data_IF_442246796027
#
_entry.id   IF_442246796027
#
_cell.length_a   1.000
_cell.length_b   1.000
_cell.length_c   1.000
_cell.angle_alpha   90.00
_cell.angle_beta   90.00
_cell.angle_gamma   90.00
#
_symmetry.space_group_name_H-M   'P 1'
#
loop_
_entity.id
_entity.type
_entity.pdbx_description
1 polymer ?
#
# COMPACT_ATOMS: atom_id res chain seq x y z
N UNK A 1 11.43 29.98 -15.49
CA UNK A 1 11.62 31.04 -14.34
C UNK A 1 13.18 31.12 -13.85
N UNK A 2 13.33 32.41 -14.37
CA UNK A 2 14.99 32.80 -13.87
C UNK A 2 15.02 32.40 -12.14
N UNK A 3 15.93 32.07 -11.86
CA UNK A 3 16.06 31.67 -10.61
C UNK A 3 16.70 33.02 -10.06
N UNK A 4 16.02 33.47 -8.61
CA UNK A 4 16.08 34.87 -8.13
C UNK A 4 17.76 34.51 -7.93
N UNK A 5 18.57 35.85 -8.77
CA UNK A 5 20.14 36.27 -8.14
C UNK A 5 20.49 36.09 -7.00
N UNK A 6 21.49 35.35 -6.92
CA UNK A 6 22.17 35.33 -5.68
C UNK A 6 23.39 36.99 -5.21
N UNK A 7 23.09 37.43 -4.34
CA UNK A 7 23.10 38.52 -3.52
C UNK A 7 24.17 38.12 -1.93
N UNK A 8 25.11 38.64 -1.67
CA UNK A 8 26.34 38.51 -0.52
C UNK A 8 24.86 38.47 0.54
N UNK A 9 24.51 38.98 0.55
CA UNK A 9 23.23 39.43 1.42
C UNK A 9 22.24 38.58 2.13
N UNK A 10 22.01 37.91 0.56
CA UNK A 10 21.08 36.54 0.50
C UNK A 10 21.89 35.22 1.04
N UNK A 11 22.80 35.12 1.51
CA UNK A 11 23.57 33.84 1.92
C UNK A 11 23.70 33.70 3.49
N UNK A 12 23.23 32.77 3.71
CA UNK A 12 22.81 32.03 5.36
C UNK A 12 23.44 30.54 5.42
N UNK A 13 23.90 30.52 6.63
CA UNK A 13 24.59 28.90 7.00
C UNK A 13 23.27 27.88 6.74
N UNK A 14 23.22 26.44 6.05
CA UNK A 14 22.23 25.43 5.76
C UNK A 14 21.99 25.72 4.21
N UNK A 15 22.00 26.82 3.94
CA UNK A 15 21.92 26.75 1.97
C UNK A 15 23.03 25.49 1.47
N UNK A 16 22.68 25.48 0.72
CA UNK A 16 23.58 24.49 -0.92
C UNK A 16 23.52 25.25 -1.95
N UNK A 17 24.84 25.47 -2.10
CA UNK A 17 25.54 26.08 -3.39
C UNK A 17 26.26 25.17 -4.36
N UNK A 18 26.11 25.86 -5.53
CA UNK A 18 26.51 25.62 -7.10
C UNK A 18 27.45 26.88 -7.13
N UNK A 19 29.07 26.58 -7.21
CA UNK A 19 29.67 27.42 -8.00
C UNK A 19 30.82 28.22 -7.25
N UNK A 20 30.36 27.31 -5.81
CA UNK A 20 31.47 27.66 -4.79
C UNK A 20 33.12 26.63 -5.26
N UNK A 21 32.40 25.50 -5.47
CA UNK A 21 33.99 24.27 -6.14
C UNK A 21 32.83 23.63 -7.21
N UNK A 22 34.20 23.62 -8.03
CA UNK A 22 34.07 23.02 -9.48
C UNK A 22 32.77 21.78 -9.65
N UNK A 23 32.08 21.56 -10.39
CA UNK A 23 31.44 20.70 -10.50
C UNK A 23 30.64 19.79 -9.57
N UNK A 24 30.58 20.66 -8.16
CA UNK A 24 30.07 19.66 -6.73
C UNK A 24 29.08 20.92 -6.07
N UNK A 25 27.91 20.63 -5.59
CA UNK A 25 27.21 21.41 -4.81
C UNK A 25 27.95 21.48 -3.32
N UNK A 26 27.95 22.67 -3.05
CA UNK A 26 28.37 22.45 -1.05
C UNK A 26 27.52 23.01 -0.15
N UNK A 27 27.21 22.52 1.18
CA UNK A 27 25.90 22.98 2.00
C UNK A 27 27.00 24.48 2.98
N UNK A 28 26.57 25.26 3.14
CA UNK A 28 26.95 26.36 3.92
C UNK A 28 27.30 25.72 5.21
N UNK A 29 28.44 26.03 6.42
CA UNK A 29 27.96 25.67 7.25
C UNK A 29 28.33 27.10 7.95
N UNK A 30 28.89 28.35 7.57
CA UNK A 30 28.94 29.69 8.48
C UNK A 30 28.81 30.65 6.95
N UNK A 31 28.60 31.81 7.69
CA UNK A 31 29.01 33.08 6.69
C UNK A 31 29.37 34.11 7.38
N UNK A 32 30.62 34.58 7.57
CA UNK A 32 30.65 35.98 8.29
C UNK A 32 31.25 37.00 7.33
N UNK A 33 30.50 38.46 7.39
CA UNK A 33 30.62 39.14 6.72
C UNK A 33 32.25 39.94 7.06
N UNK A 34 33.09 40.46 6.15
CA UNK A 34 34.21 41.06 6.17
C UNK A 34 34.25 42.48 5.84
N UNK A 35 33.17 42.67 4.87
CA UNK A 35 33.20 44.15 4.17
C UNK A 35 31.03 44.21 3.67
N UNK A 36 31.12 44.86 3.38
CA UNK A 36 29.60 45.28 2.44
C UNK A 36 30.10 44.64 0.84
N UNK A 37 31.09 44.27 0.61
CA UNK A 37 31.42 43.44 -0.69
C UNK A 37 32.55 42.57 -0.30
N UNK A 38 32.43 42.22 0.72
CA UNK A 38 33.22 40.63 1.00
C UNK A 38 33.11 40.00 1.74
N UNK A 39 32.40 38.40 1.80
CA UNK A 39 31.75 37.41 3.00
C UNK A 39 33.22 36.76 2.74
N UNK A 40 33.05 35.61 3.71
CA UNK A 40 33.85 34.54 4.16
C UNK A 40 32.75 33.58 4.45
N UNK A 41 32.84 32.60 3.75
CA UNK A 41 31.91 31.80 3.81
C UNK A 41 32.82 30.12 4.62
N UNK A 42 32.57 29.44 5.00
CA UNK A 42 32.63 28.26 5.22
C UNK A 42 31.54 27.27 5.16
N UNK A 43 32.25 25.43 4.33
CA UNK A 43 31.40 24.86 3.65
C UNK A 43 31.42 23.64 3.84
N UNK A 44 30.77 22.74 3.31
CA UNK A 44 30.94 21.11 3.74
C UNK A 44 30.29 20.90 2.15
N UNK A 45 31.44 19.89 1.87
CA UNK A 45 31.25 19.20 0.19
C UNK A 45 30.67 17.89 1.03
N UNK A 46 30.14 16.82 -0.38
CA UNK A 46 28.84 15.83 0.07
C UNK A 46 29.81 14.87 0.52
N UNK A 47 31.37 14.91 0.24
CA UNK A 47 31.73 13.83 0.84
C UNK A 47 32.42 14.64 2.64
N UNK A 48 31.56 14.97 3.08
CA UNK A 48 32.08 16.02 4.55
C UNK A 48 33.30 16.77 4.63
N UNK A 49 33.83 16.65 3.73
CA UNK A 49 35.21 17.78 3.64
C UNK A 49 34.63 19.06 4.01
N UNK A 50 35.33 19.87 4.71
CA UNK A 50 35.06 21.60 5.13
C UNK A 50 36.24 22.20 4.23
N UNK A 51 35.55 23.51 3.67
CA UNK A 51 36.22 24.41 3.25
C UNK A 51 35.87 25.90 3.82
N UNK A 52 37.12 26.85 3.45
CA UNK A 52 36.55 28.21 3.67
C UNK A 52 37.45 28.65 2.03
N UNK A 53 35.92 29.92 1.76
CA UNK A 53 36.47 30.80 0.71
C UNK A 53 35.90 32.12 0.69
N UNK A 54 36.38 33.31 0.43
CA UNK A 54 36.14 34.59 0.52
C UNK A 54 35.00 34.59 -1.03
N UNK A 55 33.96 34.96 -1.00
CA UNK A 55 33.01 35.75 -2.28
C UNK A 55 32.66 37.23 -2.19
N UNK A 56 33.20 37.33 -3.34
CA UNK A 56 32.72 38.92 -3.69
C UNK A 56 31.93 38.95 -4.46
N UNK A 57 30.74 40.08 -4.65
CA UNK A 57 29.88 40.86 -5.57
C UNK A 57 30.04 40.09 -6.68
N UNK A 58 31.34 40.33 -7.33
CA UNK A 58 31.09 39.76 -8.46
C UNK A 58 31.39 37.98 -8.47
N UNK A 59 31.36 37.75 -7.55
CA UNK A 59 31.59 35.94 -7.46
C UNK A 59 30.11 35.65 -6.98
N UNK A 60 29.12 36.25 -6.48
CA UNK A 60 27.63 36.07 -5.88
C UNK A 60 27.39 36.03 -7.15
N UNK A 61 27.15 36.30 -8.05
CA UNK A 61 26.77 36.26 -9.82
C UNK A 61 26.99 35.41 -10.47
N UNK A 62 28.17 34.22 -9.39
CA UNK A 62 28.20 33.03 -10.58
C UNK A 62 27.26 31.99 -9.33
N UNK A 63 27.46 32.01 -8.03
CA UNK A 63 26.75 31.15 -7.24
C UNK A 63 25.31 30.77 -7.91
N UNK A 64 24.94 29.68 -7.71
CA UNK A 64 23.20 29.32 -8.22
C UNK A 64 22.71 28.72 -6.19
N UNK A 65 21.83 29.07 -6.03
CA UNK A 65 21.12 28.37 -4.85
C UNK A 65 20.70 27.08 -5.53
N UNK A 66 20.83 25.82 -4.73
CA UNK A 66 20.61 24.85 -5.44
C UNK A 66 19.74 24.57 -4.06
N UNK A 67 18.33 25.05 -4.69
CA UNK A 67 17.16 24.75 -3.96
C UNK A 67 17.15 22.88 -4.09
N UNK A 68 17.40 22.07 -2.90
CA UNK A 68 16.83 20.80 -2.84
C UNK A 68 15.51 20.66 -3.01
N UNK A 69 14.56 21.15 -4.14
CA UNK A 69 13.10 20.25 -4.30
C UNK A 69 13.55 18.64 -4.36
N UNK A 70 14.30 18.18 -3.16
CA UNK A 70 14.64 16.66 -2.81
C UNK A 70 13.32 16.31 -2.37
N UNK A 71 12.48 15.46 -2.40
CA UNK A 71 11.79 15.08 -2.13
C UNK A 71 10.80 15.28 -0.97
N UNK A 72 10.74 16.90 -0.50
CA UNK A 72 9.56 17.11 0.25
C UNK A 72 8.34 17.08 -0.66
N UNK A 73 7.50 16.89 -0.55
CA UNK A 73 6.24 16.64 -1.38
C UNK A 73 5.91 18.35 -1.48
N UNK A 74 5.54 18.68 -2.62
CA UNK A 74 5.62 19.84 -3.47
C UNK A 74 3.74 20.37 -2.49
N UNK A 75 3.52 20.69 -1.99
CA UNK A 75 2.29 21.64 -1.75
C UNK A 75 1.82 22.43 -2.90
N UNK A 76 1.74 21.76 -4.05
CA UNK A 76 1.18 22.78 -5.34
C UNK A 76 0.26 21.55 -5.91
N UNK A 77 0.05 20.22 -5.33
CA UNK A 77 -1.16 19.85 -5.98
C UNK A 77 -2.46 20.81 -5.93
N UNK A 78 -3.45 20.06 -6.97
CA UNK A 78 -5.34 20.57 -7.28
C UNK A 78 -5.39 20.45 -5.71
N UNK A 79 -6.20 21.20 -4.94
CA UNK A 79 -7.23 21.14 -3.76
C UNK A 79 -7.79 19.83 -4.36
N UNK A 80 -8.31 20.34 -5.26
CA UNK A 80 -9.66 19.51 -5.53
C UNK A 80 -9.10 17.68 -5.96
N UNK A 81 -8.05 17.74 -6.53
CA UNK A 81 -7.84 16.63 -6.84
C UNK A 81 -7.17 15.81 -5.26
N UNK A 82 -6.33 16.51 -4.49
CA UNK A 82 -6.29 16.10 -2.71
C UNK A 82 -7.41 15.88 -2.13
N UNK A 83 -8.53 16.54 -2.47
CA UNK A 83 -9.83 16.08 -1.80
C UNK A 83 -10.40 14.94 -2.03
N UNK A 84 -10.47 14.70 -3.66
CA UNK A 84 -10.82 13.24 -4.11
C UNK A 84 -10.00 12.20 -3.87
N UNK A 85 -8.73 12.06 -3.49
CA UNK A 85 -7.65 11.80 -3.55
C UNK A 85 -8.17 10.68 -1.38
N UNK A 86 -7.79 12.14 -0.81
CA UNK A 86 -8.56 11.74 0.79
C UNK A 86 -10.07 11.02 0.50
N UNK A 87 -10.81 11.62 0.00
CA UNK A 87 -12.25 10.49 0.42
C UNK A 87 -12.32 9.54 -0.35
N UNK A 88 -11.77 9.14 -1.40
CA UNK A 88 -11.22 8.17 -2.36
C UNK A 88 -10.34 6.94 -0.95
N UNK A 89 -9.28 7.39 -0.23
CA UNK A 89 -8.62 6.67 0.94
C UNK A 89 -9.89 6.08 1.85
N UNK A 90 -10.12 7.55 2.43
CA UNK A 90 -11.52 7.32 3.68
C UNK A 90 -12.34 5.94 3.20
N UNK A 91 -12.86 5.83 1.92
CA UNK A 91 -13.67 5.34 1.33
C UNK A 91 -13.29 3.87 1.63
N UNK A 92 -12.20 3.88 1.21
CA UNK A 92 -10.92 2.21 1.08
C UNK A 92 -10.80 1.73 2.56
N UNK A 93 -10.33 2.52 3.81
CA UNK A 93 -10.19 2.60 4.68
C UNK A 93 -11.13 2.28 5.75
N UNK A 94 -12.66 2.82 5.72
CA UNK A 94 -14.01 2.63 6.33
C UNK A 94 -13.80 1.23 6.89
N UNK A 95 -13.62 0.45 5.66
CA UNK A 95 -13.79 -1.12 6.32
C UNK A 95 -13.18 -1.45 7.73
N UNK A 96 -11.60 -1.10 7.54
CA UNK A 96 -11.20 -1.45 8.59
C UNK A 96 -11.51 -0.95 10.28
N UNK A 97 -12.26 0.30 10.16
CA UNK A 97 -13.38 0.82 10.94
C UNK A 97 -14.64 0.57 11.64
N UNK A 98 -14.84 -0.01 10.64
CA UNK A 98 -16.28 -1.06 10.66
C UNK A 98 -16.34 -2.15 11.50
N UNK A 99 -16.73 -2.50 12.55
CA UNK A 99 -16.18 -4.15 13.30
C UNK A 99 -17.01 -5.17 12.50
N UNK A 100 -18.11 -4.32 11.16
CA UNK A 100 -18.94 -5.54 11.18
C UNK A 100 -18.95 -5.18 9.23
N UNK A 101 -18.31 -4.68 8.70
CA UNK A 101 -17.97 -4.20 7.32
C UNK A 101 -18.14 -5.59 6.23
N UNK A 102 -18.03 -6.99 6.66
CA UNK A 102 -18.46 -7.48 5.79
C UNK A 102 -20.28 -7.84 5.53
N UNK A 103 -20.71 -7.76 6.75
CA UNK A 103 -22.50 -7.38 7.00
C UNK A 103 -22.63 -6.21 5.80
N UNK A 104 -22.34 -5.60 6.38
CA UNK A 104 -23.08 -3.92 5.78
C UNK A 104 -23.07 -3.99 4.42
N UNK A 105 -21.58 -4.89 3.60
CA UNK A 105 -21.35 -4.39 1.99
C UNK A 105 -21.72 -5.91 1.68
N UNK A 106 -22.60 -6.37 2.20
CA UNK A 106 -22.88 -7.76 1.43
C UNK A 106 -24.20 -8.11 0.86
N UNK A 107 -25.06 -8.64 -0.06
CA UNK A 107 -26.08 -8.54 0.27
C UNK A 107 -27.22 -9.97 1.33
N UNK A 108 -26.72 -9.87 2.12
CA UNK A 108 -27.29 -10.95 3.35
C UNK A 108 -27.73 -10.42 4.06
N UNK A 109 -29.09 -10.33 4.82
CA UNK A 109 -29.80 -10.20 6.56
C UNK A 109 -28.90 -11.53 7.44
N UNK A 110 -28.06 -11.60 7.76
CA UNK A 110 -27.35 -12.38 8.87
C UNK A 110 -28.40 -12.88 10.22
N UNK A 111 -28.70 -14.03 10.22
CA UNK A 111 -29.28 -14.26 11.84
C UNK A 111 -28.17 -13.92 12.79
N UNK A 112 -28.44 -13.64 13.72
CA UNK A 112 -27.74 -13.20 14.96
C UNK A 112 -27.08 -14.27 15.44
N UNK A 113 -27.24 -15.79 15.58
CA UNK A 113 -26.21 -16.74 15.44
C UNK A 113 -24.95 -17.02 14.37
N UNK A 114 -25.37 -16.64 13.39
CA UNK A 114 -24.52 -16.35 12.15
C UNK A 114 -23.61 -15.51 12.50
N UNK A 115 -23.68 -14.00 12.97
CA UNK A 115 -22.76 -12.76 13.20
C UNK A 115 -22.27 -13.19 14.77
N UNK A 116 -23.02 -14.17 15.60
CA UNK A 116 -22.29 -14.12 16.82
C UNK A 116 -20.91 -15.34 16.62
N UNK A 117 -21.15 -16.21 15.56
CA UNK A 117 -20.03 -17.54 15.27
C UNK A 117 -19.20 -16.56 14.56
N UNK A 118 -19.25 -15.71 13.61
CA UNK A 118 -17.98 -14.96 12.67
C UNK A 118 -17.53 -13.79 13.35
N UNK A 119 -18.15 -13.24 14.42
CA UNK A 119 -17.52 -11.99 15.22
C UNK A 119 -16.76 -12.79 16.41
N UNK A 120 -17.72 -13.31 17.14
CA UNK A 120 -17.36 -13.29 18.66
C UNK A 120 -16.24 -14.83 18.24
N UNK A 121 -16.36 -15.89 17.43
CA UNK A 121 -15.87 -17.12 17.35
C UNK A 121 -14.60 -17.42 16.45
N UNK A 122 -15.22 -16.67 14.94
CA UNK A 122 -14.07 -17.02 14.10
C UNK A 122 -13.11 -15.97 13.83
N UNK A 123 -13.39 -14.79 13.93
CA UNK A 123 -12.88 -13.66 13.47
C UNK A 123 -11.74 -13.56 14.94
N UNK A 124 -12.11 -14.05 16.55
CA UNK A 124 -10.71 -13.72 17.07
C UNK A 124 -9.81 -14.77 17.19
N UNK A 125 -9.57 -15.80 16.56
CA UNK A 125 -8.87 -16.95 16.88
C UNK A 125 -7.95 -16.95 15.50
N UNK A 126 -6.55 -16.40 15.98
CA UNK A 126 -5.46 -16.75 15.17
C UNK A 126 -4.60 -17.96 16.05
N UNK A 127 -3.81 -18.91 15.02
CA UNK A 127 -4.69 -19.51 13.87
C UNK A 127 -5.87 -19.71 13.87
N UNK A 128 -6.56 -19.24 12.85
CA UNK A 128 -8.20 -20.30 12.66
C UNK A 128 -7.77 -21.97 12.56
N UNK A 129 -8.17 -22.33 13.72
CA UNK A 129 -8.85 -24.26 13.29
C UNK A 129 -9.95 -24.12 13.83
N UNK A 130 -11.35 -24.24 13.25
CA UNK A 130 -12.49 -24.40 13.47
C UNK A 130 -13.37 -25.18 12.85
N UNK A 131 -14.24 -26.42 13.59
CA UNK A 131 -14.99 -26.99 13.29
C UNK A 131 -16.53 -26.23 13.13
N UNK A 132 -17.25 -25.83 12.52
CA UNK A 132 -18.68 -25.06 11.89
C UNK A 132 -19.60 -26.64 12.40
N UNK A 133 -20.49 -26.97 13.25
CA UNK A 133 -21.02 -28.17 13.20
C UNK A 133 -22.20 -27.74 13.55
N UNK A 134 -23.01 -27.10 12.81
CA UNK A 134 -24.13 -26.87 12.84
C UNK A 134 -25.09 -27.79 11.70
N UNK A 135 -26.75 -27.69 12.01
CA UNK A 135 -27.40 -28.46 11.47
C UNK A 135 -27.94 -27.63 10.16
N UNK A 136 -27.83 -29.17 9.03
CA UNK A 136 -28.22 -28.64 7.63
C UNK A 136 -29.44 -27.38 7.24
N UNK A 137 -29.27 -26.34 6.61
CA UNK A 137 -29.69 -24.96 6.80
C UNK A 137 -29.51 -24.28 7.57
N UNK A 138 -28.86 -24.02 8.66
CA UNK A 138 -28.21 -22.96 9.15
C UNK A 138 -27.93 -21.90 8.58
N UNK A 139 -27.36 -22.07 7.30
CA UNK A 139 -26.24 -20.73 6.51
C UNK A 139 -25.00 -20.95 6.67
N UNK A 140 -24.31 -22.48 6.94
CA UNK A 140 -22.66 -22.20 6.98
C UNK A 140 -22.37 -21.73 5.86
N UNK A 141 -22.64 -21.63 4.66
CA UNK A 141 -21.91 -20.94 3.71
C UNK A 141 -22.18 -18.95 4.06
N UNK A 142 -23.41 -18.98 4.33
CA UNK A 142 -23.22 -17.41 4.78
C UNK A 142 -22.26 -17.06 5.52
N UNK A 143 -21.94 -17.74 6.86
CA UNK A 143 -20.86 -17.69 7.68
C UNK A 143 -19.80 -17.74 7.28
N UNK A 144 -19.29 -18.66 5.99
CA UNK A 144 -17.87 -19.05 6.03
C UNK A 144 -17.45 -17.65 4.80
N UNK A 145 -18.55 -17.10 4.57
CA UNK A 145 -18.80 -15.95 3.15
C UNK A 145 -18.29 -14.80 3.87
N UNK A 146 -19.32 -14.25 4.98
CA UNK A 146 -18.76 -13.29 6.13
C UNK A 146 -17.53 -13.33 6.43
N UNK A 147 -17.16 -14.33 7.31
CA UNK A 147 -15.86 -14.46 7.28
C UNK A 147 -14.73 -14.38 6.73
N UNK A 148 -14.55 -14.54 5.43
CA UNK A 148 -13.71 -14.49 4.53
C UNK A 148 -13.86 -13.05 3.86
N UNK A 149 -14.96 -12.31 3.62
CA UNK A 149 -15.49 -11.24 3.35
C UNK A 149 -14.59 -10.27 4.37
N UNK A 150 -14.68 -10.81 5.31
CA UNK A 150 -14.37 -9.56 6.50
C UNK A 150 -12.75 -9.41 6.60
N UNK A 151 -12.07 -11.01 6.48
CA UNK A 151 -11.12 -11.00 6.31
C UNK A 151 -10.14 -10.03 5.15
N UNK A 152 -10.79 -10.14 3.97
CA UNK A 152 -10.15 -9.74 2.61
C UNK A 152 -10.29 -8.08 2.73
N UNK A 153 -11.47 -7.58 3.08
CA UNK A 153 -11.64 -6.34 3.77
C UNK A 153 -10.68 -5.87 4.61
N UNK A 154 -10.27 -6.35 5.06
CA UNK A 154 -9.48 -5.88 6.16
C UNK A 154 -7.59 -6.38 6.28
N UNK A 155 -7.45 -7.00 4.67
CA UNK A 155 -6.47 -6.97 3.82
C UNK A 155 -5.62 -8.68 4.83
N UNK A 156 -6.02 -8.97 5.98
CA UNK A 156 -5.88 -9.95 6.41
C UNK A 156 -5.65 -11.76 5.90
N UNK A 157 -6.40 -11.74 4.30
CA UNK A 157 -6.41 -12.46 3.67
C UNK A 157 -6.24 -12.45 2.15
N UNK A 158 -5.37 -12.57 1.73
CA UNK A 158 -4.84 -12.11 -0.03
C UNK A 158 -4.97 -12.82 -1.22
N UNK A 159 -4.94 -14.71 -0.32
CA UNK A 159 -5.56 -16.03 -1.25
C UNK A 159 -6.84 -16.87 -0.17
N UNK A 160 -7.70 -17.60 -0.75
CA UNK A 160 -8.66 -18.66 -0.33
C UNK A 160 -8.58 -20.00 -1.45
N UNK A 161 -8.72 -20.78 -1.08
CA UNK A 161 -9.04 -22.16 -1.44
C UNK A 161 -10.01 -22.98 -1.10
N UNK A 162 -11.33 -22.82 -1.26
CA UNK A 162 -12.62 -23.50 -0.82
C UNK A 162 -12.46 -24.65 -1.37
N UNK A 163 -12.40 -26.29 -0.46
CA UNK A 163 -12.53 -27.27 -0.92
C UNK A 163 -13.80 -27.92 -0.81
N UNK A 164 -14.76 -28.57 -1.45
CA UNK A 164 -16.19 -28.78 -1.96
C UNK A 164 -16.47 -29.71 -2.41
N UNK A 165 -17.20 -30.94 -2.22
CA UNK A 165 -17.48 -31.66 -3.01
C UNK A 165 -18.03 -31.59 -4.61
N UNK A 166 -17.92 -32.03 -5.35
CA UNK A 166 -18.06 -31.33 -6.76
C UNK A 166 -19.31 -31.05 -6.88
N UNK A 167 -20.65 -31.56 -6.41
CA UNK A 167 -21.84 -31.06 -6.38
C UNK A 167 -21.94 -29.79 -5.82
N UNK A 168 -20.70 -29.65 -5.34
CA UNK A 168 -21.58 -28.30 -4.56
C UNK A 168 -20.79 -27.00 -5.15
N UNK A 169 -19.57 -26.71 -6.11
CA UNK A 169 -18.60 -26.18 -6.24
C UNK A 169 -19.23 -25.00 -6.62
N UNK A 170 -20.04 -24.76 -7.52
CA UNK A 170 -20.85 -24.08 -8.61
C UNK A 170 -22.24 -23.58 -7.46
N UNK A 171 -22.51 -23.92 -6.98
CA UNK A 171 -23.74 -23.18 -5.75
C UNK A 171 -22.15 -22.63 -5.20
N UNK A 172 -21.32 -22.88 -4.82
CA UNK A 172 -20.08 -21.95 -3.76
C UNK A 172 -20.09 -20.76 -4.71
N UNK A 173 -20.11 -21.01 -5.82
CA UNK A 173 -19.24 -19.63 -6.92
C UNK A 173 -20.46 -18.81 -6.82
N UNK A 174 -22.02 -19.52 -7.18
CA UNK A 174 -22.84 -18.23 -7.13
C UNK A 174 -23.30 -17.73 -5.82
N UNK A 175 -23.16 -18.54 -4.92
CA UNK A 175 -23.78 -17.86 -3.74
C UNK A 175 -22.05 -16.47 -2.62
N UNK A 176 -20.82 -16.88 -3.01
CA UNK A 176 -20.13 -16.06 -3.07
C UNK A 176 -19.78 -14.60 -3.82
N UNK A 177 -20.11 -15.27 -4.98
CA UNK A 177 -20.48 -13.66 -5.99
C UNK A 177 -21.65 -13.37 -5.70
N UNK A 178 -23.20 -13.58 -5.66
CA UNK A 178 -24.35 -12.97 -5.78
C UNK A 178 -24.33 -12.27 -4.21
N UNK A 179 -24.22 -12.88 -2.92
CA UNK A 179 -24.35 -12.40 -1.91
C UNK A 179 -23.88 -11.27 -1.05
N UNK A 180 -22.04 -12.12 -1.59
CA UNK A 180 -20.58 -11.00 -1.00
C UNK A 180 -20.19 -10.69 -2.23
N UNK A 181 -20.41 -10.51 -3.20
CA UNK A 181 -19.73 -9.31 -4.15
C UNK A 181 -18.21 -10.25 -4.44
N UNK A 182 -18.08 -11.89 -4.05
CA UNK A 182 -16.38 -12.36 -4.24
C UNK A 182 -16.24 -12.82 -5.44
N UNK A 183 -15.49 -12.70 -6.20
CA UNK A 183 -15.29 -13.38 -7.34
C UNK A 183 -13.97 -14.28 -7.02
N UNK A 184 -14.77 -15.85 -7.04
CA UNK A 184 -13.92 -17.32 -7.16
C UNK A 184 -13.98 -18.07 -8.42
N UNK A 185 -12.70 -18.21 -8.73
CA UNK A 185 -12.30 -19.34 -10.16
C UNK A 185 -12.48 -20.57 -9.74
N UNK A 186 -13.04 -21.77 -10.46
CA UNK A 186 -13.12 -23.02 -10.20
C UNK A 186 -11.88 -23.63 -10.84
N UNK A 187 -10.92 -24.23 -10.04
CA UNK A 187 -10.05 -25.17 -10.50
C UNK A 187 -10.12 -25.93 -10.92
N UNK A 188 -9.51 -26.49 -12.39
CA UNK A 188 -9.71 -27.43 -13.19
C UNK A 188 -8.05 -28.14 -13.48
N UNK A 189 -8.05 -28.59 -14.54
CA UNK A 189 -6.84 -29.18 -14.54
C UNK A 189 -6.27 -28.37 -15.68
N UNK A 190 -7.06 -27.94 -16.94
CA UNK A 190 -6.28 -26.72 -17.40
C UNK A 190 -5.20 -25.89 -17.17
N UNK A 191 -5.82 -25.07 -15.86
CA UNK A 191 -5.24 -24.48 -15.50
C UNK A 191 -3.62 -24.70 -14.97
N UNK A 192 -3.52 -25.96 -14.67
CA UNK A 192 -2.57 -26.71 -13.98
C UNK A 192 -1.46 -26.77 -15.25
N UNK A 193 -1.94 -27.29 -16.34
CA UNK A 193 -1.32 -27.34 -17.55
C UNK A 193 -0.64 -25.92 -18.66
N UNK A 194 -1.60 -24.93 -18.13
CA UNK A 194 -1.49 -23.42 -18.68
C UNK A 194 -0.42 -22.92 -17.54
N UNK A 195 -0.42 -23.19 -16.69
CA UNK A 195 0.63 -22.46 -15.51
C UNK A 195 1.99 -23.57 -15.58
N UNK A 196 2.47 -24.53 -16.50
CA UNK A 196 3.83 -24.78 -17.07
C UNK A 196 4.81 -25.16 -16.01
N UNK A 197 4.22 -25.71 -14.88
CA UNK A 197 5.29 -26.02 -13.67
C UNK A 197 5.85 -24.99 -12.75
N UNK A 198 4.24 -24.06 -12.77
CA UNK A 198 4.20 -22.65 -11.69
C UNK A 198 3.18 -22.98 -11.14
N UNK A 199 3.26 -22.43 -10.01
CA UNK A 199 2.31 -23.04 -8.87
C UNK A 199 0.94 -22.33 -8.66
N UNK A 200 -0.20 -22.91 -9.18
CA UNK A 200 -1.53 -22.23 -9.72
C UNK A 200 -1.92 -21.57 -8.71
N UNK A 201 -1.63 -21.95 -7.58
CA UNK A 201 -2.46 -21.37 -6.33
C UNK A 201 -1.81 -20.58 -5.88
N UNK A 202 -0.29 -19.93 -7.00
CA UNK A 202 0.38 -18.81 -6.43
C UNK A 202 -0.40 -17.32 -7.11
N UNK A 203 -0.91 -18.14 -8.79
CA UNK A 203 -1.47 -17.20 -9.69
C UNK A 203 -2.62 -16.59 -9.90
N UNK A 204 -3.66 -17.71 -8.94
CA UNK A 204 -5.09 -17.59 -8.92
C UNK A 204 -5.39 -17.20 -6.79
N UNK A 205 -5.55 -16.54 -6.83
CA UNK A 205 -5.77 -15.57 -5.37
C UNK A 205 -7.11 -16.28 -4.81
N UNK A 206 -7.69 -16.75 -5.65
CA UNK A 206 -9.55 -17.00 -4.93
C UNK A 206 -9.63 -18.05 -5.82
N UNK A 207 -9.95 -19.42 -5.45
CA UNK A 207 -10.44 -21.14 -6.05
C UNK A 207 -11.13 -21.51 -5.29
N UNK A 208 -11.68 -22.00 -6.14
CA UNK A 208 -12.91 -23.38 -5.48
C UNK A 208 -12.52 -24.46 -6.36
N UNK A 209 -12.38 -25.23 -5.34
CA UNK A 209 -11.41 -26.68 -6.06
C UNK A 209 -12.21 -27.92 -5.42
N UNK A 210 -12.94 -28.77 -6.50
CA UNK A 210 -13.45 -30.23 -5.85
C UNK A 210 -12.22 -31.00 -5.00
N UNK A 211 -13.02 -31.69 -3.79
CA UNK A 211 -12.00 -32.69 -2.86
C UNK A 211 -11.66 -33.96 -3.74
N UNK A 212 -12.36 -34.29 -4.74
CA UNK A 212 -12.31 -35.57 -5.52
C UNK A 212 -10.96 -35.41 -6.47
N UNK A 213 -11.43 -33.71 -6.93
CA UNK A 213 -9.92 -33.44 -7.39
C UNK A 213 -8.49 -33.22 -7.09
N UNK A 214 -8.51 -32.42 -5.90
CA UNK A 214 -7.30 -32.64 -5.16
C UNK A 214 -6.92 -33.69 -4.69
N UNK A 215 -7.64 -34.29 -4.25
CA UNK A 215 -7.26 -35.76 -3.43
C UNK A 215 -6.92 -37.10 -4.40
N UNK A 216 -6.74 -36.69 -5.97
CA UNK A 216 -6.19 -37.48 -6.54
C UNK A 216 -4.82 -37.00 -7.15
N UNK A 217 -4.53 -36.06 -7.16
CA UNK A 217 -3.06 -34.87 -7.85
C UNK A 217 -2.58 -34.71 -6.80
N UNK A 218 -1.72 -36.45 -7.01
CA UNK A 218 -0.08 -36.05 -5.85
C UNK A 218 0.81 -35.22 -6.45
N UNK A 219 0.73 -34.61 -7.66
CA UNK A 219 1.52 -33.57 -8.50
C UNK A 219 1.12 -32.11 -7.85
N UNK A 220 0.45 -31.92 -6.82
CA UNK A 220 -0.26 -30.23 -6.41
C UNK A 220 0.06 -30.47 -5.01
N UNK A 221 0.40 -31.41 -4.42
CA UNK A 221 0.78 -31.43 -3.25
C UNK A 221 2.39 -31.39 -2.62
#
# INVERSE_FOLDING_TARGET
MDAPAVTLASLRAGQRLRGVLPGQPVTLVGVTPLDDALIEIFFRDDSGRTGERMITDADAGKLELVTELGNAPAFDGDPDEFRLAAEALRIKYAALYDPMAAVNSSDVDPLPHQIRAVYEELLPRIPLRFLLADDPGAGKTIMAGLYLKELILRADCERALIVAPGGLVEQWREELSQKFDLSFEIFNRQMVDDAQGRNVFAEHPFLIARMDQLSRSDDLI
#
